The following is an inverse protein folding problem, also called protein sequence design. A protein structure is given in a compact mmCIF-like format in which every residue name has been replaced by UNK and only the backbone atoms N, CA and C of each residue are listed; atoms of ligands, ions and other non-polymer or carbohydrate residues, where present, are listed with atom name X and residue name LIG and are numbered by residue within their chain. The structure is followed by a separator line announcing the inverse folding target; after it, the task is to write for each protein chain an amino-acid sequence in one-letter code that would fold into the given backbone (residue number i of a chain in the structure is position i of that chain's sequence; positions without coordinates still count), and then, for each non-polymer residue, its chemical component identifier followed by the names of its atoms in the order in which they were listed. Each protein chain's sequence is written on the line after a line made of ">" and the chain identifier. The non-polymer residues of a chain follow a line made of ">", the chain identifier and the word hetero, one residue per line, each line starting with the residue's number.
data_IF_554268138054
#
_entry.id   IF_554268138054
#
_cell.length_a   1.000
_cell.length_b   1.000
_cell.length_c   1.000
_cell.angle_alpha   90.00
_cell.angle_beta   90.00
_cell.angle_gamma   90.00
#
_symmetry.space_group_name_H-M   'P 1'
#
loop_
_entity.id
_entity.type
_entity.pdbx_description
1 polymer ?
#
# COMPACT_ATOMS: atom_id res chain seq x y z
N UNK A 1 -1.22 6.67 -18.83
CA UNK A 1 -2.45 7.43 -19.47
C UNK A 1 -3.37 8.16 -18.80
N UNK A 2 -3.60 7.78 -18.04
CA UNK A 2 -4.85 8.49 -16.89
C UNK A 2 -4.42 9.72 -16.29
N UNK A 3 -3.39 9.81 -15.68
CA UNK A 3 -2.79 10.82 -15.06
C UNK A 3 -2.31 11.66 -15.99
N UNK A 4 -1.99 11.60 -17.24
CA UNK A 4 -1.84 12.71 -17.85
C UNK A 4 -2.87 13.41 -18.15
N UNK A 5 -4.20 12.82 -18.42
CA UNK A 5 -5.16 13.67 -18.84
C UNK A 5 -5.79 14.25 -17.52
N UNK A 6 -5.51 13.88 -16.07
CA UNK A 6 -5.67 14.46 -14.97
C UNK A 6 -4.50 15.82 -14.94
N UNK A 7 -3.38 15.41 -15.32
CA UNK A 7 -2.44 16.76 -15.40
C UNK A 7 -2.72 17.46 -16.51
N UNK A 8 -3.23 17.54 -18.12
CA UNK A 8 -3.34 18.49 -18.76
C UNK A 8 -4.60 19.34 -17.91
N UNK A 9 -5.60 18.72 -17.63
CA UNK A 9 -6.96 19.29 -17.08
C UNK A 9 -6.19 19.74 -15.48
N UNK A 10 -5.65 19.83 -14.93
CA UNK A 10 -5.29 20.55 -13.82
C UNK A 10 -4.02 21.98 -14.17
N UNK A 11 -3.41 21.49 -15.15
CA UNK A 11 -2.38 22.58 -15.39
C UNK A 11 -3.76 23.46 -17.08
N UNK A 12 -4.27 23.09 -16.96
CA UNK A 12 -5.60 24.20 -17.97
C UNK A 12 -6.64 24.89 -16.63
N UNK A 13 -6.33 24.51 -15.55
CA UNK A 13 -7.33 25.33 -14.54
C UNK A 13 -8.59 24.61 -14.20
N UNK A 14 -8.86 23.17 -14.85
CA UNK A 14 -9.68 22.18 -14.81
C UNK A 14 -9.57 21.73 -13.40
N UNK A 15 -10.11 22.63 -12.01
CA UNK A 15 -10.03 21.48 -10.90
C UNK A 15 -11.13 20.74 -10.72
N UNK A 16 -11.26 19.48 -11.64
CA UNK A 16 -11.86 18.74 -11.56
C UNK A 16 -10.95 16.99 -11.43
N UNK A 17 -11.73 16.25 -10.65
CA UNK A 17 -11.06 14.66 -10.87
C UNK A 17 -11.35 13.69 -11.42
N UNK A 18 -11.10 13.23 -12.70
CA UNK A 18 -11.36 12.45 -13.55
C UNK A 18 -11.89 10.64 -12.91
N UNK A 19 -10.80 10.44 -11.95
CA UNK A 19 -11.04 9.30 -11.15
C UNK A 19 -12.29 9.61 -9.88
N UNK A 20 -12.40 10.71 -9.27
CA UNK A 20 -13.33 9.99 -8.12
C UNK A 20 -14.69 10.98 -8.49
N UNK A 21 -14.46 12.20 -8.96
CA UNK A 21 -15.79 13.03 -9.35
C UNK A 21 -16.89 11.97 -10.02
N UNK A 22 -18.02 12.17 -9.51
CA UNK A 22 -19.33 11.02 -9.77
C UNK A 22 -19.80 11.86 -11.30
N UNK A 23 -19.58 12.93 -11.80
CA UNK A 23 -19.69 13.29 -13.39
C UNK A 23 -19.18 12.04 -14.10
N UNK A 24 -17.62 11.98 -13.80
CA UNK A 24 -16.87 10.92 -14.86
C UNK A 24 -17.02 9.20 -14.71
N UNK A 25 -18.12 9.47 -13.61
CA UNK A 25 -18.45 7.73 -13.43
C UNK A 25 -18.37 7.17 -15.08
N UNK A 26 -19.04 7.39 -15.99
CA UNK A 26 -19.53 6.76 -17.53
C UNK A 26 -17.70 7.26 -17.95
N UNK A 27 -17.77 8.16 -17.88
CA UNK A 27 -15.66 7.73 -18.60
C UNK A 27 -15.35 6.99 -18.26
N UNK A 28 -15.21 6.83 -16.76
CA UNK A 28 -14.27 5.72 -16.20
C UNK A 28 -14.92 4.28 -16.47
N UNK A 29 -16.07 4.19 -16.47
CA UNK A 29 -16.48 2.84 -16.69
C UNK A 29 -16.17 2.13 -18.64
N UNK A 30 -16.03 3.53 -19.69
CA UNK A 30 -16.01 2.98 -20.82
C UNK A 30 -14.48 2.98 -20.94
N UNK A 31 -13.78 3.23 -20.28
CA UNK A 31 -12.39 3.73 -20.10
C UNK A 31 -11.39 2.30 -19.75
N UNK A 32 -12.62 1.69 -18.23
CA UNK A 32 -12.09 0.53 -18.12
C UNK A 32 -12.52 -0.97 -19.13
N UNK A 33 -13.47 -0.54 -19.86
CA UNK A 33 -14.23 -1.35 -20.60
C UNK A 33 -12.85 -1.38 -21.84
N UNK A 34 -12.62 -0.73 -22.57
CA UNK A 34 -11.24 -0.21 -23.39
C UNK A 34 -9.95 -0.82 -22.95
N UNK A 35 -9.96 -0.88 -21.64
CA UNK A 35 -8.84 -1.34 -20.95
C UNK A 35 -8.76 -2.95 -20.36
N UNK A 36 -10.04 -3.43 -20.52
CA UNK A 36 -10.17 -4.59 -19.95
C UNK A 36 -9.00 -6.06 -20.46
N UNK A 37 -8.92 -5.66 -21.59
CA UNK A 37 -7.74 -6.95 -21.88
C UNK A 37 -6.59 -5.87 -22.26
N UNK A 38 -5.90 -5.13 -21.56
CA UNK A 38 -4.34 -4.49 -21.13
C UNK A 38 -3.62 -5.48 -20.65
N UNK A 39 -2.99 -5.28 -20.85
CA UNK A 39 -1.66 -6.60 -19.91
C UNK A 39 -0.37 -5.59 -19.62
N UNK A 40 -0.09 -5.27 -18.72
CA UNK A 40 1.41 -4.67 -18.19
C UNK A 40 2.65 -4.90 -18.90
N UNK A 41 3.06 -4.22 -19.37
CA UNK A 41 4.45 -4.74 -19.95
C UNK A 41 5.73 -5.50 -18.66
N UNK A 42 5.67 -6.81 -18.83
CA UNK A 42 6.66 -7.20 -17.79
C UNK A 42 8.46 -7.42 -18.32
N UNK A 43 9.14 -6.56 -17.58
CA UNK A 43 10.65 -6.59 -17.58
C UNK A 43 10.77 -7.98 -17.50
N UNK A 44 12.29 -8.77 -18.04
CA UNK A 44 12.41 -9.84 -17.82
C UNK A 44 12.81 -10.49 -16.75
N UNK A 45 13.06 -9.76 -15.35
CA UNK A 45 13.01 -10.13 -14.15
C UNK A 45 11.33 -10.03 -13.68
N UNK A 46 10.57 -10.49 -13.98
CA UNK A 46 9.31 -10.50 -13.60
C UNK A 46 8.50 -9.40 -12.87
N UNK A 47 9.15 -8.05 -12.82
CA UNK A 47 8.40 -6.62 -12.29
C UNK A 47 8.05 -6.04 -13.65
N UNK A 48 6.42 -5.53 -12.71
CA UNK A 48 5.92 -4.68 -14.05
C UNK A 48 6.51 -3.30 -14.60
N UNK A 49 6.42 -2.81 -15.54
CA UNK A 49 7.27 -1.82 -16.24
C UNK A 49 6.32 -0.50 -15.91
N UNK A 50 6.32 0.35 -15.26
CA UNK A 50 5.49 1.20 -15.02
C UNK A 50 6.35 2.95 -15.42
N UNK A 51 5.90 3.88 -15.93
CA UNK A 51 6.27 5.52 -16.06
C UNK A 51 5.73 5.96 -14.54
N UNK A 52 4.86 5.41 -14.18
CA UNK A 52 3.98 5.97 -13.72
C UNK A 52 4.26 6.05 -11.79
N UNK A 53 5.22 6.91 -11.41
CA UNK A 53 6.06 7.28 -10.42
C UNK A 53 5.20 8.04 -8.71
N UNK A 54 5.71 7.85 -7.51
CA UNK A 54 4.75 8.62 -6.89
C UNK A 54 4.66 10.13 -6.95
N UNK A 55 5.70 10.53 -7.41
CA UNK A 55 5.75 12.28 -7.91
C UNK A 55 4.70 12.45 -8.33
N UNK A 56 4.35 11.83 -9.40
CA UNK A 56 2.78 11.99 -10.75
C UNK A 56 2.07 11.97 -10.00
N UNK A 57 1.73 11.39 -8.67
CA UNK A 57 0.57 10.88 -7.75
C UNK A 57 0.00 12.62 -7.27
N UNK A 58 1.13 12.80 -6.60
CA UNK A 58 1.52 14.27 -6.20
C UNK A 58 0.82 15.61 -6.56
N UNK A 59 1.62 15.64 -7.35
CA UNK A 59 1.48 16.83 -9.08
C UNK A 59 0.42 16.74 -9.76
N UNK A 60 -0.12 15.21 -9.83
CA UNK A 60 -1.64 15.50 -10.19
C UNK A 60 -2.91 15.27 -9.03
N UNK A 61 -2.00 16.28 -7.69
CA UNK A 61 -3.29 16.29 -7.04
C UNK A 61 -4.05 14.86 -6.48
N UNK A 62 -3.69 13.67 -6.34
CA UNK A 62 -3.80 12.55 -6.01
C UNK A 62 -3.85 11.98 -4.66
N UNK A 63 -2.77 12.64 -4.32
CA UNK A 63 -2.16 12.73 -3.13
C UNK A 63 -2.32 14.41 -2.31
N UNK A 64 -2.03 14.29 -1.07
CA UNK A 64 -2.87 15.64 -0.79
C UNK A 64 -3.33 15.77 0.55
N UNK A 65 -3.64 16.97 0.94
CA UNK A 65 -4.87 18.04 1.47
C UNK A 65 -5.89 18.53 0.95
N UNK A 66 -5.86 18.37 -0.26
CA UNK A 66 -6.99 19.32 -1.36
C UNK A 66 -8.35 19.22 -1.13
N UNK A 67 -8.68 17.89 -0.36
CA UNK A 67 -9.79 17.50 -0.76
C UNK A 67 -10.30 16.33 0.51
N UNK A 68 -11.63 16.21 1.18
CA UNK A 68 -12.14 14.71 1.72
C UNK A 68 -11.50 13.56 1.26
N UNK A 69 -11.64 13.47 0.18
CA UNK A 69 -11.17 11.95 -0.60
C UNK A 69 -10.03 11.79 -1.09
N UNK A 70 -8.97 13.15 -1.80
CA UNK A 70 -7.49 13.20 -1.64
C UNK A 70 -7.01 13.03 -0.48
N UNK A 71 -7.70 13.48 0.33
CA UNK A 71 -6.89 13.31 2.05
C UNK A 71 -7.44 11.84 2.80
N UNK A 72 -7.76 11.63 2.00
CA UNK A 72 -8.71 9.82 2.18
C UNK A 72 -7.83 9.15 1.38
N UNK A 73 -7.15 9.38 -0.26
CA UNK A 73 -6.91 8.67 -0.53
C UNK A 73 -5.12 8.67 -0.44
N UNK A 74 -4.37 9.68 0.18
CA UNK A 74 -3.05 9.82 0.71
C UNK A 74 -2.57 8.99 1.92
N UNK A 75 -4.30 9.19 3.12
CA UNK A 75 -3.63 8.04 4.11
C UNK A 75 -4.10 6.65 3.82
N UNK A 76 -4.74 6.22 2.69
CA UNK A 76 -5.01 4.82 2.76
C UNK A 76 -3.13 4.55 1.45
N UNK A 77 -2.75 5.26 0.63
CA UNK A 77 -2.08 5.34 -0.32
C UNK A 77 -0.36 5.21 1.40
N UNK A 78 -0.38 5.42 2.48
CA UNK A 78 0.61 6.10 3.42
C UNK A 78 0.74 4.41 4.02
N UNK A 79 -1.05 3.87 4.62
CA UNK A 79 -1.67 2.86 4.73
C UNK A 79 -0.45 1.69 3.97
N UNK A 80 -1.12 1.80 2.64
CA UNK A 80 -0.74 0.80 2.07
C UNK A 80 0.71 0.58 1.30
N UNK A 81 1.86 1.60 1.72
CA UNK A 81 3.28 2.12 1.09
C UNK A 81 4.15 1.80 2.65
N UNK A 82 3.73 1.91 3.88
CA UNK A 82 4.14 1.81 5.05
C UNK A 82 4.31 0.86 5.90
N UNK A 83 2.51 0.45 6.40
CA UNK A 83 2.01 -0.84 6.70
C UNK A 83 1.88 -2.15 5.64
N UNK A 84 1.80 -1.65 4.72
CA UNK A 84 1.68 -3.05 3.76
C UNK A 84 -0.18 -3.75 3.69
N UNK A 85 -0.60 -3.21 3.73
CA UNK A 85 -2.48 -2.95 3.73
C UNK A 85 -2.60 -2.55 2.61
N UNK A 86 -2.93 -3.87 1.21
CA UNK A 86 -3.16 -3.22 0.24
C UNK A 86 -5.14 -4.08 -0.03
N UNK A 87 -5.40 -4.52 0.73
CA UNK A 87 -7.20 -4.47 0.79
C UNK A 87 -8.06 -3.80 2.06
N UNK A 88 -9.09 -3.60 1.22
CA UNK A 88 -10.07 -3.30 2.05
C UNK A 88 -10.32 -3.46 3.27
N UNK A 89 -10.07 -4.85 3.51
CA UNK A 89 -10.35 -5.81 4.55
C UNK A 89 -8.84 -5.43 5.74
N UNK A 90 -7.85 -5.33 5.07
CA UNK A 90 -6.90 -4.70 6.18
C UNK A 90 -6.68 -3.51 6.67
N UNK A 91 -6.78 -2.26 5.52
CA UNK A 91 -7.54 -1.06 6.27
C UNK A 91 -8.40 -1.51 7.25
N UNK A 92 -9.43 -1.84 6.81
CA UNK A 92 -10.69 -2.08 7.87
C UNK A 92 -10.37 -2.53 9.35
N UNK A 93 -8.82 -3.17 9.35
CA UNK A 93 -8.19 -3.82 10.47
C UNK A 93 -7.12 -2.66 11.33
N UNK A 94 -7.35 -1.80 11.02
CA UNK A 94 -6.00 -0.40 11.01
C UNK A 94 -6.91 0.05 12.68
N UNK A 95 -5.82 -0.13 13.56
CA UNK A 95 -6.55 0.73 14.89
C UNK A 95 -4.94 1.03 15.70
N UNK A 96 -5.32 2.11 16.45
CA UNK A 96 -4.10 3.05 16.61
C UNK A 96 -3.85 2.30 17.89
N UNK A 97 -4.00 1.21 18.36
CA UNK A 97 -3.77 0.21 19.86
C UNK A 97 -2.58 -0.62 18.67
N UNK A 98 -2.85 -0.92 17.71
CA UNK A 98 -1.77 -1.40 16.72
C UNK A 98 -0.64 -0.74 15.97
N UNK A 99 -0.48 0.66 15.99
CA UNK A 99 0.34 1.94 15.75
C UNK A 99 1.28 1.98 17.21
N UNK A 100 2.44 1.85 16.96
CA UNK A 100 3.47 2.19 18.26
C UNK A 100 4.67 3.19 17.57
N UNK A 101 4.90 4.17 18.55
CA UNK A 101 6.46 5.08 18.12
C UNK A 101 7.30 4.32 18.75
N UNK A 102 7.93 3.38 17.84
CA UNK A 102 9.48 2.61 18.15
C UNK A 102 10.24 3.95 18.53
N UNK A 103 11.57 3.89 19.30
CA UNK A 103 12.80 4.46 19.40
C UNK A 103 14.04 3.82 19.31
N UNK A 104 14.50 3.86 18.54
CA UNK A 104 15.89 2.75 18.59
C UNK A 104 17.05 3.39 18.96
N UNK A 105 18.81 3.44 19.03
CA UNK A 105 19.87 3.73 19.13
C UNK A 105 20.71 2.85 18.07
N UNK A 106 20.65 3.76 16.86
CA UNK A 106 21.46 2.72 15.77
C UNK A 106 22.57 3.68 15.58
N UNK A 107 23.97 3.00 15.84
CA UNK A 107 25.66 3.48 15.83
C UNK A 107 25.66 3.44 14.32
N UNK A 108 26.28 5.11 14.35
CA UNK A 108 26.12 5.33 12.57
C UNK A 108 28.17 5.59 12.91
N UNK A 109 28.75 5.72 11.53
CA UNK A 109 30.64 6.42 11.72
C UNK A 109 30.41 7.29 12.04
N UNK A 110 29.45 8.60 12.82
CA UNK A 110 29.68 9.66 13.23
C UNK A 110 29.44 9.27 14.74
N UNK A 111 28.83 8.50 14.97
CA UNK A 111 28.65 8.32 16.47
C UNK A 111 27.27 7.47 16.62
N UNK A 112 26.37 7.59 17.99
CA UNK A 112 25.23 6.61 18.44
C UNK A 112 23.95 7.75 17.67
N UNK A 113 23.17 7.25 17.18
CA UNK A 113 22.06 8.47 16.70
C UNK A 113 20.72 7.83 17.35
N UNK A 114 19.83 8.39 17.82
CA UNK A 114 18.45 7.47 18.18
C UNK A 114 17.70 8.39 16.63
N UNK A 115 17.03 6.95 16.35
CA UNK A 115 16.23 6.68 15.31
C UNK A 115 14.81 6.66 15.99
N UNK A 116 14.00 7.58 15.46
CA UNK A 116 12.37 7.07 15.86
C UNK A 116 11.67 6.76 14.45
N UNK A 117 10.69 6.03 15.24
CA UNK A 117 9.89 5.18 13.71
C UNK A 117 8.85 4.48 14.19
N UNK A 118 7.56 4.94 13.02
CA UNK A 118 6.08 4.40 13.66
C UNK A 118 6.03 2.81 13.00
N UNK A 119 5.58 2.06 13.99
CA UNK A 119 5.50 0.46 13.28
C UNK A 119 3.72 0.32 13.44
N UNK A 120 3.59 -0.61 12.36
CA UNK A 120 2.14 -0.92 12.74
C UNK A 120 2.52 -2.89 12.88
N UNK A 121 1.57 -3.56 14.01
CA UNK A 121 1.78 -4.60 14.02
C UNK A 121 0.43 -4.92 13.72
N UNK A 122 0.17 -5.88 12.39
CA UNK A 122 -0.93 -6.67 11.98
C UNK A 122 -1.18 -7.25 13.24
N UNK A 123 -2.81 -7.79 13.62
CA UNK A 123 -3.46 -7.92 14.76
C UNK A 123 -3.64 -10.04 14.47
N UNK A 124 -3.31 -10.44 15.03
CA UNK A 124 -3.02 -11.90 15.00
C UNK A 124 -4.17 -12.44 14.90
N UNK A 125 -4.59 -12.98 14.14
CA UNK A 125 -6.45 -13.41 13.61
C UNK A 125 -5.94 -14.53 14.79
N UNK A 126 -6.90 -14.62 15.73
CA UNK A 126 -7.12 -15.53 16.63
C UNK A 126 -7.66 -16.78 15.37
N UNK A 127 -7.67 -17.54 15.12
CA UNK A 127 -8.44 -18.92 14.27
C UNK A 127 -9.09 -19.29 15.57
N UNK A 128 -9.98 -19.22 15.60
CA UNK A 128 -10.96 -20.02 16.66
C UNK A 128 -11.21 -21.11 15.66
N UNK A 129 -10.90 -22.12 16.06
CA UNK A 129 -11.37 -23.69 14.99
C UNK A 129 -10.17 -24.76 15.81
N UNK A 130 -10.13 -25.53 16.51
CA UNK A 130 -10.22 -26.86 16.79
C UNK A 130 -9.17 -27.07 16.02
N UNK A 131 -8.00 -28.29 16.33
CA UNK A 131 -8.13 -29.26 17.89
C UNK A 131 -6.67 -29.29 18.55
N UNK A 132 -6.92 -29.42 19.69
CA UNK A 132 -5.91 -29.81 20.34
C UNK A 132 -4.67 -30.90 19.92
N UNK A 133 -3.13 -30.82 20.13
CA UNK A 133 -2.62 -31.83 20.68
C UNK A 133 -0.98 -31.77 20.37
N UNK A 134 -0.41 -31.30 22.16
CA UNK A 134 0.34 -32.02 22.61
C UNK A 134 1.31 -33.50 22.04
N UNK A 135 2.15 -33.02 22.36
CA UNK A 135 3.16 -33.88 22.38
C UNK A 135 4.86 -33.88 21.77
N UNK A 136 6.00 -33.64 22.32
CA UNK A 136 6.86 -34.17 22.58
C UNK A 136 7.67 -34.17 21.76
N UNK A 137 9.10 -33.86 21.31
CA UNK A 137 10.31 -34.55 21.24
C UNK A 137 10.91 -35.43 20.86
N UNK A 138 11.16 -36.38 20.32
CA UNK A 138 11.80 -37.37 19.72
C UNK A 138 12.81 -37.27 18.85
N UNK A 139 14.37 -37.41 19.56
CA UNK A 139 15.93 -37.56 19.08
C UNK A 139 15.89 -38.57 18.23
N UNK A 140 16.85 -38.61 17.20
CA UNK A 140 17.11 -39.71 16.35
C UNK A 140 18.49 -40.41 16.47
N UNK A 141 17.98 -41.56 16.59
CA UNK A 141 19.46 -42.47 16.98
C UNK A 141 19.22 -43.38 15.74
N UNK A 142 20.57 -43.26 14.54
CA UNK A 142 21.10 -43.88 13.60
C UNK A 142 21.98 -44.42 13.91
N UNK A 143 21.73 -46.00 14.27
CA UNK A 143 22.76 -47.39 13.98
C UNK A 143 22.84 -47.86 12.53
N UNK A 144 24.16 -48.20 12.58
CA UNK A 144 24.65 -48.78 11.01
C UNK A 144 24.26 -50.24 11.03
N UNK A 145 23.57 -50.40 9.59
CA UNK A 145 24.32 -51.92 8.93
C UNK A 145 25.24 -51.28 7.68
#
# INVERSE_FOLDING_TARGET
>A
MCLGIQQYLLENNRMVNIFTDLYYLTFVQELNKLLSGWQPSVLPNSTVFSRVEEEHLWDCKQLGVYSPFVLLNTLMFFNTKFFGLQTAEEHMQLSFTNVVRQSRKCTTARGSAKVVSIRYYTPVRHRKGRESSLGKRRREEEAAV
#
